data_IF_809814926294
#
_entry.id   IF_809814926294
#
_cell.length_a   1.000
_cell.length_b   1.000
_cell.length_c   1.000
_cell.angle_alpha   90.00
_cell.angle_beta   90.00
_cell.angle_gamma   90.00
#
_symmetry.space_group_name_H-M   'P 1'
#
loop_
_entity.id
_entity.type
_entity.pdbx_description
1 polymer ?
#
# COMPACT_ATOMS: atom_id res chain seq x y z
N UNK A 1 4.54 -5.79 18.52
CA UNK A 1 3.73 -4.57 18.30
C UNK A 1 2.39 -3.87 17.94
N UNK A 2 1.94 -3.53 18.78
CA UNK A 2 0.36 -2.50 17.18
C UNK A 2 0.93 -1.50 16.79
N UNK A 3 0.89 -1.32 15.32
CA UNK A 3 1.42 -0.26 14.38
C UNK A 3 0.30 0.50 14.76
N UNK A 4 0.49 1.77 14.12
CA UNK A 4 -0.51 2.80 14.40
C UNK A 4 -1.51 3.13 12.89
N UNK A 5 -2.62 3.33 13.29
CA UNK A 5 -3.34 3.45 11.65
C UNK A 5 -3.37 4.83 11.58
N UNK A 6 -3.06 5.31 10.62
CA UNK A 6 -2.75 6.31 9.62
C UNK A 6 -3.60 5.86 8.04
N UNK A 7 -3.90 7.44 7.39
CA UNK A 7 -4.10 7.72 6.20
C UNK A 7 -3.03 8.69 5.80
N UNK A 8 -2.57 8.28 4.03
CA UNK A 8 -2.24 9.17 3.64
C UNK A 8 -2.67 9.52 2.37
N UNK A 9 -2.31 11.17 2.44
CA UNK A 9 -3.05 11.93 1.51
C UNK A 9 -2.12 12.74 0.54
N UNK A 10 -2.58 12.92 -0.85
CA UNK A 10 -2.33 13.42 -1.93
C UNK A 10 -2.40 14.87 -1.66
N UNK A 11 -1.29 15.66 -2.46
CA UNK A 11 -1.75 16.87 -2.93
C UNK A 11 -3.15 17.50 -3.52
N UNK A 12 -3.87 16.45 -4.35
CA UNK A 12 -5.05 16.13 -4.68
C UNK A 12 -6.41 15.99 -4.22
N UNK A 13 -5.47 16.41 -2.83
CA UNK A 13 -6.71 16.46 -1.53
C UNK A 13 -7.41 14.44 -1.07
N UNK A 14 -7.14 13.76 -1.50
CA UNK A 14 -7.58 12.40 -2.11
C UNK A 14 -6.86 11.73 -1.13
N UNK A 15 -7.15 10.43 -0.92
CA UNK A 15 -6.09 9.35 -0.01
C UNK A 15 -5.65 8.42 -0.88
N UNK A 16 -4.50 8.04 -0.89
CA UNK A 16 -3.96 6.58 -1.04
C UNK A 16 -4.71 5.70 -0.23
N UNK A 17 -5.32 4.68 -1.45
CA UNK A 17 -6.92 3.48 -0.84
C UNK A 17 -6.25 1.95 -1.75
N UNK A 18 -5.94 1.06 -0.72
CA UNK A 18 -6.36 -0.44 -1.68
C UNK A 18 -7.44 -0.01 -2.74
N UNK A 19 -7.48 -0.66 -4.50
CA UNK A 19 -8.00 -0.16 -4.95
C UNK A 19 -8.30 -1.85 -5.96
N UNK A 20 -9.16 -2.42 -5.97
CA UNK A 20 -9.82 -3.60 -6.45
C UNK A 20 -9.86 -3.39 -7.97
N UNK A 21 -9.33 -4.42 -8.76
CA UNK A 21 -9.46 -4.53 -9.80
C UNK A 21 -9.38 -3.06 -11.02
N UNK A 22 -8.54 -1.92 -10.14
CA UNK A 22 -8.53 -0.87 -11.07
C UNK A 22 -7.13 -0.38 -11.95
N UNK A 23 -6.64 -1.76 -12.39
CA UNK A 23 -5.64 -1.80 -13.38
C UNK A 23 -6.02 -3.12 -14.15
N UNK A 24 -6.74 -2.67 -15.38
CA UNK A 24 -6.99 -3.83 -16.09
C UNK A 24 -5.68 -4.88 -16.67
N UNK A 25 -5.70 -6.42 -16.38
CA UNK A 25 -4.77 -6.85 -16.82
C UNK A 25 -4.14 -7.22 -15.88
N UNK A 26 -3.75 -6.23 -14.42
CA UNK A 26 -3.00 -6.38 -13.72
C UNK A 26 -2.22 -8.06 -12.85
N UNK A 27 -1.04 -8.29 -12.61
CA UNK A 27 -1.09 -9.70 -11.93
C UNK A 27 -1.74 -9.87 -10.66
N UNK A 28 -1.93 -9.16 -9.91
CA UNK A 28 -2.58 -9.23 -8.63
C UNK A 28 -3.55 -7.63 -8.83
N UNK A 29 -4.82 -8.09 -8.54
CA UNK A 29 -6.33 -7.58 -8.19
C UNK A 29 -6.09 -6.52 -7.17
N UNK A 30 -5.58 -6.47 -6.31
CA UNK A 30 -5.47 -5.10 -5.23
C UNK A 30 -4.07 -4.45 -5.73
N UNK A 31 -4.24 -2.63 -5.92
CA UNK A 31 -3.52 -2.00 -6.46
C UNK A 31 -3.33 -0.70 -5.35
N UNK A 32 -2.31 0.35 -4.98
CA UNK A 32 -2.41 1.06 -4.41
C UNK A 32 -2.70 2.28 -5.15
N UNK A 33 -3.51 2.95 -4.70
CA UNK A 33 -4.31 4.04 -6.12
C UNK A 33 -4.71 5.68 -5.41
N UNK A 34 -4.65 6.78 -5.94
CA UNK A 34 -5.60 8.05 -4.97
C UNK A 34 -6.53 8.10 -5.04
N UNK A 35 -7.54 7.99 -4.74
CA UNK A 35 -9.35 7.87 -4.80
C UNK A 35 -10.04 7.82 -3.84
N UNK A 36 -9.77 7.94 -2.86
CA UNK A 36 -10.62 8.07 -1.65
C UNK A 36 -10.49 9.90 -1.33
N UNK A 37 -12.32 9.99 -1.19
CA UNK A 37 -12.40 11.58 -0.90
C UNK A 37 -12.24 11.78 0.91
N UNK A 38 -11.84 13.12 1.14
CA UNK A 38 -11.70 13.42 2.86
C UNK A 38 -13.56 12.99 3.41
N UNK A 39 -14.30 13.20 2.96
CA UNK A 39 -15.77 12.67 2.69
C UNK A 39 -16.09 11.20 3.59
N UNK A 40 -15.42 10.63 2.77
CA UNK A 40 -15.43 8.66 2.08
C UNK A 40 -14.15 8.48 3.50
N UNK A 41 -13.25 8.79 3.84
CA UNK A 41 -12.49 8.42 4.54
C UNK A 41 -12.60 7.62 5.54
N UNK A 42 -13.28 8.04 6.39
CA UNK A 42 -13.75 7.22 7.91
C UNK A 42 -14.50 5.91 7.64
N UNK A 43 -15.32 5.95 6.40
CA UNK A 43 -16.08 5.41 5.73
C UNK A 43 -15.37 4.04 4.96
N UNK A 44 -14.23 4.17 4.81
CA UNK A 44 -13.62 3.62 3.51
C UNK A 44 -12.14 2.67 4.19
N UNK A 45 -12.61 2.03 4.95
CA UNK A 45 -11.18 1.14 5.63
C UNK A 45 -10.37 0.96 4.55
N UNK A 46 -10.14 0.48 3.28
CA UNK A 46 -9.45 0.69 2.07
C UNK A 46 -8.01 1.42 1.94
N UNK A 47 -8.80 2.87 2.41
CA UNK A 47 -7.96 4.04 2.80
C UNK A 47 -6.98 4.11 4.05
N UNK A 48 -7.22 3.25 4.61
CA UNK A 48 -6.40 3.51 5.96
C UNK A 48 -5.79 2.18 6.65
N UNK A 49 -4.93 2.23 6.58
CA UNK A 49 -3.55 1.61 6.92
C UNK A 49 -2.70 1.64 8.35
N UNK A 50 -2.20 0.57 8.28
CA UNK A 50 -1.68 0.08 10.02
C UNK A 50 -0.18 0.17 9.56
N UNK A 51 0.66 1.10 9.89
CA UNK A 51 2.06 1.51 9.71
C UNK A 51 2.73 0.90 10.83
N UNK A 52 3.65 -0.15 10.26
CA UNK A 52 3.99 -1.39 11.18
C UNK A 52 5.81 -1.06 11.09
N UNK A 53 6.50 -0.71 12.69
CA UNK A 53 7.74 -1.04 12.58
C UNK A 53 8.27 -2.37 12.81
N UNK A 54 9.04 -2.92 11.60
CA UNK A 54 9.37 -4.12 11.60
C UNK A 54 10.85 -4.16 12.26
N UNK A 55 11.61 -5.22 12.54
CA UNK A 55 12.50 -5.60 13.31
C UNK A 55 13.76 -5.06 13.03
N UNK A 56 14.07 -5.15 11.63
CA UNK A 56 14.82 -4.46 10.65
C UNK A 56 14.81 -3.04 10.47
N UNK A 57 14.22 -2.62 11.41
CA UNK A 57 14.31 -1.36 11.28
C UNK A 57 13.19 -0.20 9.80
N UNK A 58 12.91 -1.42 9.23
CA UNK A 58 11.99 -0.97 8.06
C UNK A 58 10.77 -0.68 8.75
N UNK A 59 9.39 -0.37 7.76
CA UNK A 59 7.88 -0.56 8.14
C UNK A 59 7.19 -1.18 6.82
N UNK A 60 6.41 -1.52 7.53
CA UNK A 60 5.55 -2.23 6.25
C UNK A 60 3.72 -1.48 7.20
N UNK A 61 3.26 -1.71 5.47
CA UNK A 61 2.22 -0.63 5.84
C UNK A 61 0.61 -1.77 5.27
N UNK A 62 -0.04 -2.17 6.12
CA UNK A 62 -1.11 -3.32 6.55
C UNK A 62 -2.14 -2.25 6.13
N UNK A 63 -2.93 -3.49 4.96
CA UNK A 63 -4.07 -2.99 4.38
C UNK A 63 -5.70 -3.08 5.03
N UNK A 64 -6.25 -2.88 5.07
CA UNK A 64 -8.05 -3.91 5.54
C UNK A 64 -8.01 -5.14 5.40
N UNK A 65 -7.60 -5.63 3.86
CA UNK A 65 -7.56 -6.74 3.50
C UNK A 65 -6.42 -7.87 4.93
N UNK A 66 -5.72 -7.39 5.37
CA UNK A 66 -4.52 -8.05 6.47
C UNK A 66 -2.93 -8.16 5.14
N UNK A 67 -3.44 -7.63 4.18
CA UNK A 67 -1.74 -7.61 3.07
C UNK A 67 -1.75 -6.40 3.19
N UNK A 68 -0.02 -6.73 3.07
CA UNK A 68 0.80 -5.26 3.04
C UNK A 68 1.36 -4.47 1.29
N UNK A 69 1.13 -3.23 1.39
CA UNK A 69 1.49 -2.74 0.36
C UNK A 69 3.09 -3.11 -0.44
N UNK A 70 3.55 -3.63 -1.31
CA UNK A 70 4.09 -4.17 -1.79
C UNK A 70 4.88 -3.50 -2.76
N UNK A 71 5.92 -3.30 -3.53
CA UNK A 71 6.81 -3.69 -4.63
C UNK A 71 6.25 -4.65 -5.68
N UNK A 72 5.87 -4.31 -6.69
CA UNK A 72 5.59 -5.49 -7.71
C UNK A 72 5.84 -5.05 -8.81
N UNK A 73 6.85 -5.76 -9.57
CA UNK A 73 7.91 -5.94 -10.62
C UNK A 73 7.12 -6.81 -11.55
N UNK A 74 7.21 -5.74 -13.15
CA UNK A 74 6.55 -6.14 -14.07
C UNK A 74 4.79 -6.62 -13.78
N UNK A 75 4.17 -6.13 -12.60
CA UNK A 75 2.75 -6.53 -12.65
C UNK A 75 1.64 -5.35 -13.41
N UNK A 76 2.04 -4.67 -13.60
CA UNK A 76 1.12 -3.66 -14.92
C UNK A 76 1.85 -3.93 -16.25
N UNK A 77 1.00 -4.18 -17.20
CA UNK A 77 0.61 -4.40 -18.18
C UNK A 77 1.10 -3.22 -18.46
N UNK A 78 1.99 -2.64 -20.14
CA UNK A 78 2.42 -1.68 -20.43
C UNK A 78 3.07 -0.32 -19.68
N UNK A 79 2.93 -0.55 -18.30
CA UNK A 79 3.58 0.52 -17.11
C UNK A 79 4.65 0.69 -18.43
N UNK A 80 5.53 2.52 -18.16
CA UNK A 80 6.45 3.07 -18.34
C UNK A 80 7.66 2.69 -17.51
N UNK A 81 7.40 1.96 -16.23
CA UNK A 81 7.94 1.52 -15.14
C UNK A 81 8.15 0.09 -14.91
N UNK A 82 8.54 -0.71 -14.53
CA UNK A 82 8.57 -1.96 -14.26
C UNK A 82 7.70 -2.33 -12.70
N UNK A 83 8.21 -1.33 -11.83
CA UNK A 83 7.57 -1.45 -10.31
C UNK A 83 6.27 -0.22 -10.61
N UNK A 84 5.64 -1.21 -9.36
CA UNK A 84 3.90 -0.43 -9.00
C UNK A 84 4.20 -0.97 -7.52
N UNK A 85 3.04 -0.06 -7.37
CA UNK A 85 2.74 -0.68 -5.44
C UNK A 85 0.94 -1.41 -5.65
N UNK A 86 1.52 -2.77 -5.36
CA UNK A 86 0.39 -3.34 -4.99
C UNK A 86 0.16 -3.86 -3.74
N UNK A 87 -1.38 -4.50 -2.74
CA UNK A 87 -1.45 -4.94 -1.95
C UNK A 87 -1.61 -6.05 -1.93
N UNK A 88 -0.61 -7.00 -1.60
CA UNK A 88 -0.53 -8.71 -2.42
C UNK A 88 0.45 -9.64 -1.02
N UNK A 89 1.51 -9.36 -0.32
CA UNK A 89 1.95 -9.52 0.63
C UNK A 89 1.44 -9.95 2.06
N UNK A 90 0.69 -11.05 2.23
CA UNK A 90 0.46 -11.81 3.26
C UNK A 90 1.21 -11.59 4.52
N UNK A 91 1.01 -11.78 6.02
CA UNK A 91 1.28 -11.67 7.17
C UNK A 91 2.44 -12.33 6.95
N UNK A 92 1.93 -13.51 7.01
CA UNK A 92 2.74 -15.14 6.75
C UNK A 92 4.31 -15.21 5.49
N UNK A 93 4.20 -13.97 5.02
CA UNK A 93 5.24 -13.66 3.87
C UNK A 93 5.99 -12.43 3.75
N UNK A 94 5.87 -11.67 4.94
CA UNK A 94 6.03 -10.54 5.21
C UNK A 94 7.55 -10.46 5.48
N UNK A 95 8.05 -11.16 6.29
CA UNK A 95 9.04 -11.31 6.74
C UNK A 95 10.45 -11.86 5.89
N UNK A 96 9.66 -12.74 4.51
CA UNK A 96 10.78 -13.14 3.35
C UNK A 96 10.48 -11.84 2.20
N UNK A 97 9.27 -10.98 2.37
CA UNK A 97 9.31 -10.13 1.34
C UNK A 97 9.84 -8.97 1.66
N UNK A 98 11.01 -8.76 1.24
CA UNK A 98 11.76 -7.42 1.66
C UNK A 98 11.30 -6.49 0.28
N UNK A 99 10.87 -6.48 -0.78
CA UNK A 99 9.73 -5.86 -1.35
C UNK A 99 8.51 -4.78 -1.35
N UNK A 100 8.11 -5.94 0.16
CA UNK A 100 7.20 -5.21 1.37
C UNK A 100 7.56 -3.85 2.57
N UNK A 101 9.06 -4.10 2.32
CA UNK A 101 9.60 -3.30 3.44
C UNK A 101 10.31 -2.21 3.00
N UNK A 102 9.48 -0.39 3.39
CA UNK A 102 9.58 0.99 3.45
C UNK A 102 10.22 1.30 3.96
N UNK A 103 11.62 2.15 3.88
CA UNK A 103 11.81 3.37 4.41
C UNK A 103 11.16 4.39 4.00
N UNK A 104 10.68 5.38 5.79
CA UNK A 104 10.04 6.44 5.18
C UNK A 104 11.44 7.36 5.50
N UNK A 105 11.28 8.13 4.35
CA UNK A 105 12.42 9.58 4.41
C UNK A 105 11.70 10.65 4.35
N UNK A 106 12.42 11.16 5.74
CA UNK A 106 11.59 12.83 5.69
C UNK A 106 13.01 13.91 5.29
N UNK A 107 11.96 14.69 3.80
CA UNK A 107 12.80 15.45 3.28
C UNK A 107 12.60 16.69 3.88
N UNK A 108 13.50 17.76 3.79
CA UNK A 108 13.98 18.70 4.28
C UNK A 108 12.61 20.02 3.63
#
# INVERSE_FOLDING_TARGET
MKGIKIAIRSDSKNYLARCNSCIPGATYPDAAFVHVSQGELMASPWAQFVLERLDNGKYALQADSGNYVARCNNCVPGAAYPDAAFVHVSQGELMASPWAHWDIIILP
#
